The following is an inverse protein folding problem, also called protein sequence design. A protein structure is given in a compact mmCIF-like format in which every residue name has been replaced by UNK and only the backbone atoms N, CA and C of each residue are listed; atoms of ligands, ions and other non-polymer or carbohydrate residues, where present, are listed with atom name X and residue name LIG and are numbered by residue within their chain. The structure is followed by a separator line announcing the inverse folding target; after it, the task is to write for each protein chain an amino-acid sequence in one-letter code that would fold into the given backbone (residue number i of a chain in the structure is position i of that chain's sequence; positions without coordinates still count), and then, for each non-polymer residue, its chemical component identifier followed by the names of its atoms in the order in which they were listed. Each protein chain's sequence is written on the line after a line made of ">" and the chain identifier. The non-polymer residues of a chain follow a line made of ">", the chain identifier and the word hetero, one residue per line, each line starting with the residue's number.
data_IF_682301459662
#
_entry.id   IF_682301459662
#
_cell.length_a   1.000
_cell.length_b   1.000
_cell.length_c   1.000
_cell.angle_alpha   90.00
_cell.angle_beta   90.00
_cell.angle_gamma   90.00
#
_symmetry.space_group_name_H-M   'P 1'
#
loop_
_entity.id
_entity.type
_entity.pdbx_description
1 polymer ?
#
# COMPACT_ATOMS: atom_id res chain seq x y z
N UNK A 1 11.86 33.35 54.20
CA UNK A 1 11.05 33.02 55.30
C UNK A 1 10.87 31.38 55.17
N UNK A 2 11.13 30.35 56.14
CA UNK A 2 12.11 29.96 56.91
C UNK A 2 12.13 28.49 56.15
N UNK A 3 13.97 28.45 56.12
CA UNK A 3 14.54 27.00 56.88
C UNK A 3 13.76 25.79 56.87
N UNK A 4 14.73 24.87 56.07
CA UNK A 4 16.18 24.00 56.59
C UNK A 4 15.88 22.78 57.32
N UNK A 5 16.06 21.48 57.14
CA UNK A 5 16.73 20.38 57.62
C UNK A 5 16.67 19.02 57.10
N UNK A 6 17.34 18.86 56.50
CA UNK A 6 18.87 17.63 56.72
C UNK A 6 18.79 16.57 57.50
N UNK A 7 18.70 15.37 56.83
CA UNK A 7 19.55 14.23 57.18
C UNK A 7 20.13 13.06 56.02
N UNK A 8 21.66 13.25 56.73
CA UNK A 8 22.39 12.73 55.72
C UNK A 8 22.58 10.88 56.49
N UNK A 9 22.46 10.05 55.53
CA UNK A 9 23.35 8.21 56.06
C UNK A 9 24.44 7.88 55.31
N UNK A 10 25.96 7.87 55.40
CA UNK A 10 26.76 7.99 55.26
C UNK A 10 27.40 6.48 55.82
N UNK A 11 27.72 5.29 54.70
CA UNK A 11 27.69 4.19 55.55
C UNK A 11 29.45 3.54 54.99
N UNK A 12 30.72 3.42 55.10
CA UNK A 12 32.09 3.33 54.89
C UNK A 12 32.32 1.74 54.12
N UNK A 13 33.23 2.17 53.00
CA UNK A 13 34.50 1.10 53.31
C UNK A 13 34.74 -0.33 53.71
N UNK A 14 34.82 -1.26 52.78
CA UNK A 14 35.29 -2.46 53.74
C UNK A 14 36.20 -3.09 52.91
N UNK A 15 37.86 -2.91 52.46
CA UNK A 15 38.63 -3.65 52.13
C UNK A 15 39.19 -4.36 52.23
N UNK A 16 39.20 -5.95 51.45
CA UNK A 16 40.09 -7.04 51.93
C UNK A 16 40.63 -7.59 50.65
N UNK A 17 42.45 -7.32 51.10
CA UNK A 17 43.54 -7.99 50.71
C UNK A 17 43.74 -9.58 50.37
N UNK A 18 44.26 -10.08 49.85
CA UNK A 18 44.70 -11.39 49.63
C UNK A 18 44.05 -12.32 48.61
N UNK A 19 45.32 -13.53 47.58
CA UNK A 19 46.60 -13.17 47.54
C UNK A 19 46.49 -13.77 45.71
N UNK A 20 47.17 -13.47 45.03
CA UNK A 20 47.43 -14.23 43.32
C UNK A 20 47.57 -15.66 43.44
N UNK A 21 46.50 -16.07 42.83
CA UNK A 21 47.79 -17.83 42.66
C UNK A 21 47.64 -17.62 41.07
N UNK A 22 48.48 -17.82 39.83
CA UNK A 22 48.76 -18.10 38.75
C UNK A 22 48.22 -19.45 38.48
N UNK A 23 47.11 -19.11 37.67
CA UNK A 23 46.81 -20.30 36.66
C UNK A 23 47.43 -19.19 34.58
N UNK A 24 48.57 -20.17 34.38
CA UNK A 24 49.21 -19.49 32.57
C UNK A 24 48.25 -20.53 32.20
N UNK A 25 47.20 -20.93 31.39
CA UNK A 25 47.02 -21.59 30.33
C UNK A 25 45.98 -20.83 29.18
N UNK A 26 46.52 -20.93 27.92
CA UNK A 26 46.04 -20.91 26.37
C UNK A 26 44.96 -19.64 26.49
N UNK A 27 45.09 -18.69 25.85
CA UNK A 27 44.29 -17.82 25.06
C UNK A 27 44.63 -18.47 23.76
N UNK A 28 44.07 -19.53 23.49
CA UNK A 28 43.59 -20.00 21.74
C UNK A 28 43.11 -19.14 21.34
N UNK A 29 43.30 -18.11 20.36
CA UNK A 29 42.19 -17.01 19.55
C UNK A 29 41.50 -17.67 18.54
N UNK A 30 39.90 -17.59 19.28
CA UNK A 30 39.03 -17.65 18.43
C UNK A 30 38.13 -16.18 17.74
N UNK A 31 39.51 -15.84 16.63
CA UNK A 31 39.29 -15.11 15.77
C UNK A 31 37.74 -16.00 14.87
N UNK A 32 36.32 -15.29 14.57
CA UNK A 32 35.85 -16.17 13.86
C UNK A 32 36.34 -15.64 12.57
N UNK A 33 36.36 -16.69 11.65
CA UNK A 33 37.69 -16.33 10.60
C UNK A 33 36.19 -15.71 9.34
N UNK A 34 36.31 -15.11 8.84
CA UNK A 34 36.35 -14.15 7.73
C UNK A 34 35.53 -15.39 6.57
N UNK A 35 34.68 -15.08 6.02
CA UNK A 35 34.23 -15.89 4.59
C UNK A 35 33.68 -16.99 4.74
N UNK A 36 32.41 -17.00 5.42
CA UNK A 36 31.18 -18.17 4.86
C UNK A 36 31.02 -17.26 3.29
N UNK A 37 31.76 -18.13 2.14
CA UNK A 37 31.64 -17.88 0.96
C UNK A 37 30.15 -18.39 0.93
N UNK A 38 29.09 -17.64 0.79
CA UNK A 38 27.93 -17.84 0.66
C UNK A 38 27.87 -17.60 -0.92
N UNK A 39 27.94 -18.90 -1.43
CA UNK A 39 27.58 -18.86 -2.94
C UNK A 39 26.73 -18.27 -3.45
N UNK A 40 26.64 -17.46 -4.77
CA UNK A 40 25.40 -16.38 -4.89
C UNK A 40 24.71 -17.14 -5.03
N UNK A 41 23.67 -17.14 -4.21
CA UNK A 41 22.35 -18.37 -4.77
C UNK A 41 21.87 -17.94 -6.21
N UNK A 42 21.40 -18.34 -6.88
CA UNK A 42 21.26 -18.39 -8.21
C UNK A 42 20.17 -17.36 -8.31
N UNK A 43 20.44 -16.03 -8.90
CA UNK A 43 18.79 -15.11 -8.83
C UNK A 43 17.88 -15.47 -9.49
N UNK A 44 16.59 -15.22 -9.55
CA UNK A 44 15.87 -15.78 -10.59
C UNK A 44 14.96 -14.08 -11.36
N UNK A 45 15.18 -14.00 -12.88
CA UNK A 45 14.43 -12.66 -13.24
C UNK A 45 13.07 -13.13 -12.94
N UNK A 46 12.49 -12.07 -12.44
CA UNK A 46 10.87 -11.56 -12.28
C UNK A 46 10.54 -11.03 -13.24
N UNK A 47 9.76 -11.37 -14.07
CA UNK A 47 9.44 -10.85 -15.36
C UNK A 47 8.15 -10.24 -15.19
N UNK A 48 8.03 -9.05 -15.47
CA UNK A 48 7.39 -8.33 -15.15
C UNK A 48 7.06 -6.91 -15.96
N UNK A 49 5.56 -6.72 -15.76
CA UNK A 49 5.43 -5.51 -16.46
C UNK A 49 5.05 -4.56 -15.84
N UNK A 50 5.47 -3.33 -15.22
CA UNK A 50 4.77 -2.01 -14.03
C UNK A 50 4.54 -0.57 -14.67
N UNK A 51 4.45 -0.16 -13.94
CA UNK A 51 4.37 1.95 -14.47
C UNK A 51 4.40 2.47 -12.66
N UNK A 52 5.05 3.17 -12.95
CA UNK A 52 5.23 4.35 -11.78
C UNK A 52 4.43 5.78 -12.61
N UNK A 53 3.86 6.70 -11.81
CA UNK A 53 2.95 7.44 -11.95
C UNK A 53 2.70 8.55 -11.10
N UNK A 54 2.96 10.01 -11.45
CA UNK A 54 2.54 11.09 -10.85
C UNK A 54 0.95 11.68 -11.28
N UNK A 55 -0.13 11.78 -11.03
CA UNK A 55 -1.21 12.48 -10.74
C UNK A 55 -0.99 14.05 -10.45
N UNK A 56 -0.44 15.11 -11.85
CA UNK A 56 -0.44 16.36 -11.33
C UNK A 56 -1.64 17.09 -11.15
N UNK A 57 -2.74 16.67 -11.37
CA UNK A 57 -4.10 17.30 -10.86
C UNK A 57 -3.84 17.32 -8.79
N UNK A 58 -3.61 15.98 -8.38
CA UNK A 58 -4.13 15.72 -7.17
C UNK A 58 -2.98 15.29 -6.72
N UNK A 59 -1.69 15.49 -7.11
CA UNK A 59 0.03 15.10 -6.58
C UNK A 59 -0.22 13.84 -6.11
N UNK A 60 -1.16 12.99 -6.62
CA UNK A 60 -1.05 11.89 -6.16
C UNK A 60 0.16 11.08 -6.77
N UNK A 61 0.73 10.21 -6.23
CA UNK A 61 1.85 9.02 -6.68
C UNK A 61 1.82 7.92 -6.50
N UNK A 62 2.18 6.60 -7.86
CA UNK A 62 1.03 5.56 -8.11
C UNK A 62 2.48 4.50 -8.24
N UNK A 63 2.20 3.36 -7.99
CA UNK A 63 3.14 1.93 -8.84
C UNK A 63 1.75 1.08 -8.94
N UNK A 64 2.01 0.44 -10.34
CA UNK A 64 1.18 -0.72 -10.57
C UNK A 64 1.76 -1.75 -10.88
N UNK A 65 2.02 -3.03 -10.75
CA UNK A 65 2.75 -4.61 -11.56
C UNK A 65 1.64 -5.74 -11.22
N UNK A 66 2.09 -6.51 -12.44
CA UNK A 66 1.22 -7.93 -12.90
C UNK A 66 3.00 -8.46 -12.91
N UNK A 67 3.05 -10.00 -12.77
CA UNK A 67 4.29 -10.80 -12.92
C UNK A 67 4.02 -11.96 -12.76
N UNK A 68 4.07 -13.08 -13.48
CA UNK A 68 4.08 -14.62 -13.25
C UNK A 68 5.31 -14.89 -12.17
N UNK A 69 4.87 -14.24 -10.81
CA UNK A 69 5.85 -14.68 -9.82
C UNK A 69 4.56 -14.47 -8.68
N UNK A 70 5.14 -15.42 -7.38
CA UNK A 70 4.59 -15.20 -6.33
C UNK A 70 4.33 -13.76 -5.60
N UNK A 71 3.77 -13.19 -5.34
CA UNK A 71 3.64 -12.05 -4.54
C UNK A 71 4.40 -10.95 -4.98
N UNK A 72 4.44 -10.20 -5.99
CA UNK A 72 5.38 -9.09 -7.06
C UNK A 72 5.51 -8.17 -5.88
N UNK A 73 3.80 -7.61 -5.38
CA UNK A 73 3.93 -6.50 -5.12
C UNK A 73 4.91 -5.79 -3.55
N UNK A 74 5.44 -7.29 -3.21
CA UNK A 74 6.11 -6.92 -1.90
C UNK A 74 7.59 -6.68 -2.36
N UNK A 75 8.31 -6.67 -3.58
CA UNK A 75 9.73 -6.37 -3.84
C UNK A 75 9.39 -5.43 -4.99
N UNK A 76 8.68 -5.02 -5.55
CA UNK A 76 8.33 -4.43 -6.76
C UNK A 76 7.78 -2.88 -6.29
N UNK A 77 6.64 -2.95 -5.73
CA UNK A 77 6.12 -1.67 -5.75
C UNK A 77 6.54 -0.86 -4.60
N UNK A 78 6.78 0.39 -5.09
CA UNK A 78 7.36 1.56 -3.54
C UNK A 78 6.56 2.91 -3.81
N UNK A 79 6.25 3.30 -2.90
CA UNK A 79 5.81 5.03 -3.04
C UNK A 79 5.43 5.52 -1.57
N UNK A 80 5.99 6.57 -1.35
CA UNK A 80 5.55 7.63 -0.32
C UNK A 80 5.31 8.93 -0.56
N UNK A 81 3.86 9.38 -0.04
CA UNK A 81 3.68 10.64 -0.27
C UNK A 81 4.33 11.57 0.01
N UNK A 82 4.41 12.72 -1.01
CA UNK A 82 5.29 14.15 -1.15
C UNK A 82 6.52 13.40 -1.74
N UNK A 83 6.64 12.26 -1.86
CA UNK A 83 7.99 12.18 -2.11
C UNK A 83 8.12 11.45 -3.26
N UNK A 84 7.59 10.35 -3.55
CA UNK A 84 8.14 9.65 -5.19
C UNK A 84 7.14 8.13 -5.47
N UNK A 85 7.14 7.32 -6.44
CA UNK A 85 7.36 6.26 -6.91
C UNK A 85 8.17 5.21 -7.73
N UNK A 86 8.38 4.23 -6.91
CA UNK A 86 9.73 3.33 -7.56
C UNK A 86 9.40 2.13 -8.01
N UNK A 87 9.49 1.39 -8.89
CA UNK A 87 9.13 0.18 -9.21
C UNK A 87 10.52 0.07 -9.63
N UNK A 88 11.12 -1.39 -8.67
CA UNK A 88 12.34 -2.44 -9.16
C UNK A 88 12.16 -3.75 -9.70
N UNK A 89 12.69 -4.29 -10.87
CA UNK A 89 11.91 -6.09 -11.34
C UNK A 89 13.38 -5.70 -12.55
N UNK A 90 12.75 -7.37 -13.27
CA UNK A 90 13.92 -8.17 -13.71
C UNK A 90 14.96 -8.66 -11.95
N UNK A 91 16.48 -8.65 -12.71
CA UNK A 91 16.88 -9.03 -11.06
C UNK A 91 16.50 -7.90 -10.33
N UNK A 92 15.27 -8.02 -9.34
CA UNK A 92 14.79 -7.29 -8.52
C UNK A 92 15.81 -6.78 -7.21
N UNK A 93 16.58 -5.39 -6.99
CA UNK A 93 17.41 -4.90 -5.71
C UNK A 93 16.02 -4.65 -5.11
N UNK A 94 15.17 -5.13 -3.98
CA UNK A 94 14.54 -4.10 -2.93
C UNK A 94 15.37 -2.33 -2.43
N UNK A 95 16.52 -2.66 -2.39
CA UNK A 95 17.22 -1.36 -1.79
C UNK A 95 17.02 -0.23 -3.04
N UNK A 96 16.63 -0.42 -4.38
CA UNK A 96 16.02 0.41 -5.17
C UNK A 96 14.91 1.12 -4.83
N UNK A 97 14.08 0.89 -4.36
CA UNK A 97 13.05 0.97 -3.96
C UNK A 97 13.04 1.77 -2.59
N UNK A 98 13.15 1.24 -1.39
CA UNK A 98 13.23 1.99 -0.38
C UNK A 98 14.87 3.43 -0.06
N UNK A 99 16.23 2.83 -1.22
CA UNK A 99 16.71 4.02 -0.90
C UNK A 99 16.50 5.02 -1.73
N UNK A 100 16.14 4.91 -3.31
CA UNK A 100 15.77 5.40 -3.98
C UNK A 100 14.43 6.84 -3.55
N UNK A 101 13.23 5.99 -2.48
CA UNK A 101 12.37 7.07 -1.94
C UNK A 101 13.19 8.14 -0.72
N UNK A 102 14.46 7.29 -0.22
CA UNK A 102 15.31 7.96 0.97
C UNK A 102 15.89 9.21 0.16
N UNK A 103 16.29 8.76 -1.10
CA UNK A 103 17.43 10.16 -1.76
C UNK A 103 16.27 11.12 -2.03
N UNK A 104 15.25 11.12 -2.90
CA UNK A 104 13.96 11.64 -2.91
C UNK A 104 13.65 12.29 -2.01
N UNK A 105 13.48 11.99 -0.59
CA UNK A 105 13.10 12.83 0.38
C UNK A 105 14.01 13.45 0.69
N UNK A 106 15.15 13.22 0.83
CA UNK A 106 16.48 14.07 1.09
C UNK A 106 16.98 15.59 -0.49
N UNK A 107 15.72 15.68 -1.24
CA UNK A 107 15.72 16.63 -2.24
C UNK A 107 16.63 16.31 -2.96
N UNK A 108 16.79 15.00 -3.36
CA UNK A 108 17.62 14.19 -4.82
C UNK A 108 15.89 14.62 -5.61
N UNK A 109 16.39 14.98 -7.11
CA UNK A 109 15.44 14.34 -8.45
C UNK A 109 15.82 12.67 -8.18
N UNK A 110 14.64 12.22 -8.79
CA UNK A 110 14.36 10.67 -9.46
C UNK A 110 15.69 9.81 -10.46
N UNK A 111 15.92 11.00 -11.12
CA UNK A 111 17.32 10.98 -12.09
C UNK A 111 18.57 10.89 -11.02
N UNK A 112 18.90 11.89 -10.03
CA UNK A 112 19.60 12.09 -9.45
C UNK A 112 19.60 10.46 -8.35
N UNK A 113 18.70 10.52 -7.70
CA UNK A 113 18.50 9.08 -7.25
C UNK A 113 18.97 7.17 -7.85
N UNK A 114 18.29 7.20 -9.15
CA UNK A 114 18.68 6.06 -9.87
C UNK A 114 20.51 6.44 -10.45
N UNK A 115 20.88 7.31 -10.81
CA UNK A 115 21.91 7.28 -11.15
C UNK A 115 22.74 7.13 -10.19
N UNK A 116 22.89 7.44 -8.84
CA UNK A 116 23.19 7.32 -7.90
C UNK A 116 23.68 5.88 -7.35
N UNK A 117 22.21 5.01 -7.47
CA UNK A 117 22.48 3.70 -6.98
C UNK A 117 22.89 2.90 -8.11
N UNK A 118 22.63 2.76 -9.50
CA UNK A 118 23.21 2.61 -10.48
C UNK A 118 24.87 2.21 -10.38
N UNK A 119 25.35 3.65 -10.19
CA UNK A 119 26.71 3.46 -9.81
C UNK A 119 27.56 2.74 -8.64
N UNK A 120 26.46 2.73 -7.85
CA UNK A 120 27.05 1.65 -6.56
C UNK A 120 26.68 0.02 -6.93
N UNK A 121 25.32 -0.37 -7.28
CA UNK A 121 25.00 -1.42 -8.03
C UNK A 121 26.50 -2.02 -9.11
N UNK A 122 26.76 -3.43 -8.82
CA UNK A 122 27.47 -4.41 -9.47
C UNK A 122 27.64 -4.94 -10.50
N UNK A 123 25.90 -5.22 -10.86
CA UNK A 123 25.50 -6.13 -11.48
C UNK A 123 23.95 -4.88 -12.47
N UNK A 124 24.20 -3.76 -12.74
CA UNK A 124 23.26 -2.79 -12.83
C UNK A 124 22.51 -3.13 -14.48
N UNK A 125 23.20 -3.97 -15.26
CA UNK A 125 22.77 -4.45 -16.65
C UNK A 125 22.05 -5.58 -16.30
N UNK A 126 21.56 -6.22 -15.52
CA UNK A 126 20.33 -7.61 -14.73
C UNK A 126 19.06 -6.56 -14.20
N UNK A 127 19.19 -4.58 -13.88
CA UNK A 127 18.40 -4.36 -13.24
C UNK A 127 17.28 -3.93 -14.25
N UNK A 128 16.54 -3.84 -13.96
CA UNK A 128 14.90 -2.50 -14.68
C UNK A 128 14.63 -1.97 -13.66
N UNK A 129 14.76 -0.43 -13.48
CA UNK A 129 14.07 0.02 -12.56
C UNK A 129 13.34 1.58 -13.27
N UNK A 130 12.09 2.09 -12.58
CA UNK A 130 11.70 3.06 -13.26
C UNK A 130 11.01 3.74 -11.70
N UNK A 131 11.54 5.31 -11.60
CA UNK A 131 11.51 6.05 -10.82
C UNK A 131 10.36 7.16 -11.25
N UNK A 132 9.70 8.38 -10.50
CA UNK A 132 9.14 9.39 -10.12
C UNK A 132 9.21 10.05 -8.89
N UNK A 133 9.55 11.18 -9.13
CA UNK A 133 9.74 12.12 -7.79
C UNK A 133 8.56 13.18 -7.55
N UNK A 134 8.34 13.32 -6.95
CA UNK A 134 7.11 14.31 -6.51
C UNK A 134 6.66 15.74 -7.07
N UNK A 135 8.33 16.01 -7.95
CA UNK A 135 7.92 17.13 -9.13
C UNK A 135 7.68 16.75 -10.30
N UNK A 136 7.53 15.38 -10.82
CA UNK A 136 6.98 14.39 -12.17
C UNK A 136 8.01 14.13 -12.56
N UNK A 137 9.32 14.57 -12.40
CA UNK A 137 10.82 13.66 -13.28
C UNK A 137 10.83 12.46 -13.00
N UNK A 138 10.80 12.05 -13.78
CA UNK A 138 11.20 10.45 -14.29
C UNK A 138 12.40 9.94 -14.74
N UNK A 139 12.86 8.82 -13.86
CA UNK A 139 14.31 8.43 -14.99
C UNK A 139 13.72 6.65 -14.59
N UNK A 140 14.82 5.78 -15.69
CA UNK A 140 14.21 5.01 -15.97
C UNK A 140 15.38 4.40 -16.64
N UNK A 141 15.29 2.97 -16.44
CA UNK A 141 17.38 2.20 -16.43
C UNK A 141 16.11 0.92 -16.73
N UNK A 142 16.64 0.46 -18.11
CA UNK A 142 16.33 -0.93 -18.74
C UNK A 142 17.73 -1.79 -18.67
N UNK A 143 18.74 -2.47 -18.08
CA UNK A 143 19.60 -3.14 -18.43
C UNK A 143 19.75 -3.60 -19.85
N UNK A 144 20.82 -3.69 -20.09
CA UNK A 144 21.24 -4.30 -21.11
C UNK A 144 20.82 -6.55 -21.78
N UNK A 145 21.24 -6.74 -20.13
CA UNK A 145 21.08 -8.25 -19.84
C UNK A 145 19.51 -8.54 -19.28
N UNK A 146 18.74 -7.39 -19.26
CA UNK A 146 17.01 -8.11 -19.21
C UNK A 146 17.02 -8.55 -20.10
N UNK A 147 15.98 -9.60 -19.94
CA UNK A 147 15.53 -10.96 -20.56
C UNK A 147 14.59 -10.49 -22.03
N UNK A 148 15.09 -11.29 -23.07
CA UNK A 148 14.54 -10.11 -24.24
C UNK A 148 12.72 -9.86 -24.38
N UNK A 149 12.54 -8.75 -25.48
CA UNK A 149 11.59 -7.84 -25.03
C UNK A 149 11.14 -7.21 -23.77
N UNK A 150 12.46 -6.36 -23.25
CA UNK A 150 12.44 -5.61 -22.55
C UNK A 150 12.89 -4.37 -22.76
N UNK A 151 12.32 -3.43 -22.20
CA UNK A 151 12.31 -1.61 -22.66
C UNK A 151 11.20 -1.25 -21.82
N UNK A 152 11.08 0.02 -22.10
CA UNK A 152 10.13 1.13 -21.49
C UNK A 152 9.64 2.33 -22.43
N UNK A 153 8.82 3.12 -21.97
CA UNK A 153 7.99 4.36 -22.78
C UNK A 153 8.36 5.29 -21.20
N UNK A 154 8.56 6.36 -21.35
CA UNK A 154 8.65 7.11 -20.77
C UNK A 154 7.99 8.53 -21.20
N UNK A 155 7.11 8.88 -20.21
CA UNK A 155 5.95 10.07 -20.54
C UNK A 155 6.19 11.21 -19.91
N UNK A 156 5.03 12.24 -20.01
CA UNK A 156 5.39 13.35 -19.09
C UNK A 156 4.74 12.93 -17.42
N UNK A 157 5.37 12.80 -16.53
CA UNK A 157 4.84 11.96 -14.96
C UNK A 157 5.08 10.56 -14.38
N UNK A 158 5.54 10.12 -15.61
CA UNK A 158 4.74 8.53 -15.94
C UNK A 158 6.35 7.69 -15.92
N UNK A 159 5.81 6.56 -16.50
CA UNK A 159 6.41 5.73 -16.89
C UNK A 159 5.97 4.33 -17.04
N UNK A 160 6.44 3.64 -17.78
CA UNK A 160 5.85 1.93 -18.46
C UNK A 160 7.25 1.32 -18.36
N UNK A 161 7.07 0.07 -18.05
CA UNK A 161 8.26 -0.91 -17.98
C UNK A 161 7.91 -2.19 -18.52
N UNK A 162 8.53 -3.14 -19.09
CA UNK A 162 8.65 -4.63 -19.04
C UNK A 162 9.90 -5.42 -19.72
N UNK A 163 9.74 -6.40 -18.91
CA UNK A 163 11.23 -7.56 -19.47
C UNK A 163 10.15 -9.36 -19.77
N UNK A 164 10.97 -9.64 -20.39
CA UNK A 164 10.45 -11.30 -20.62
C UNK A 164 8.93 -11.08 -21.54
N UNK A 165 8.64 -10.22 -22.10
CA UNK A 165 7.03 -9.64 -22.43
C UNK A 165 7.20 -10.68 -23.52
N UNK A 166 5.47 -11.42 -24.46
CA UNK A 166 5.78 -11.81 -25.62
C UNK A 166 5.72 -10.95 -26.62
N UNK A 167 5.76 -9.40 -26.74
CA UNK A 167 6.09 -8.52 -27.33
C UNK A 167 6.71 -7.19 -27.34
N UNK A 168 7.84 -6.56 -27.79
CA UNK A 168 7.79 -5.28 -27.32
C UNK A 168 7.33 -4.21 -27.56
N UNK A 169 6.22 -4.20 -28.10
CA UNK A 169 4.89 -3.27 -28.19
C UNK A 169 3.89 -3.36 -26.84
N UNK A 170 4.75 -3.71 -25.75
CA UNK A 170 3.78 -4.35 -24.37
C UNK A 170 3.51 -2.54 -23.81
N UNK A 171 4.87 -2.02 -23.76
CA UNK A 171 5.15 -1.02 -22.97
C UNK A 171 4.66 0.21 -23.33
N UNK A 172 4.51 0.60 -24.48
CA UNK A 172 3.72 1.28 -25.70
C UNK A 172 1.99 1.17 -25.45
N UNK A 173 1.98 0.14 -25.30
CA UNK A 173 0.50 -0.15 -25.09
C UNK A 173 0.17 0.19 -23.83
N UNK A 174 0.48 0.27 -22.42
CA UNK A 174 0.57 0.65 -21.48
C UNK A 174 0.45 1.86 -21.75
N UNK A 175 1.20 2.66 -21.91
CA UNK A 175 1.75 4.25 -22.32
C UNK A 175 0.13 4.74 -22.58
N UNK A 176 -0.31 3.98 -24.01
CA UNK A 176 -1.26 4.55 -24.93
C UNK A 176 -2.77 4.23 -23.92
N UNK A 177 -2.62 3.03 -22.95
CA UNK A 177 -3.99 2.87 -22.02
C UNK A 177 -3.72 4.00 -20.88
N UNK A 178 -2.93 4.15 -20.60
CA UNK A 178 -2.80 5.34 -18.99
C UNK A 178 -3.30 6.71 -19.72
N UNK A 179 -2.39 6.94 -20.81
CA UNK A 179 -2.95 8.45 -21.38
C UNK A 179 -4.29 8.57 -21.68
N UNK A 180 -4.86 7.80 -22.31
CA UNK A 180 -6.17 8.04 -22.63
C UNK A 180 -7.62 7.29 -21.67
N UNK A 181 -7.16 6.92 -20.60
CA UNK A 181 -7.96 6.64 -20.06
C UNK A 181 -8.38 7.98 -18.85
N UNK A 182 -9.68 8.01 -18.65
CA UNK A 182 -9.51 9.13 -17.29
C UNK A 182 -9.81 8.63 -15.95
N UNK A 183 -10.20 9.38 -14.76
CA UNK A 183 -10.46 9.30 -13.75
C UNK A 183 -9.49 9.45 -12.44
N UNK A 184 -9.72 8.93 -11.89
CA UNK A 184 -8.61 8.75 -10.88
C UNK A 184 -7.20 7.68 -11.20
N UNK A 185 -6.48 8.29 -10.45
CA UNK A 185 -4.60 7.95 -10.71
C UNK A 185 -4.95 5.76 -10.78
N UNK A 186 -5.34 5.32 -9.73
CA UNK A 186 -6.08 3.89 -9.55
C UNK A 186 -6.20 3.44 -11.25
N UNK A 187 -7.85 4.30 -11.85
CA UNK A 187 -8.13 3.64 -13.05
C UNK A 187 -7.21 3.76 -14.25
N UNK A 188 -6.49 4.53 -14.19
CA UNK A 188 -5.34 4.86 -15.41
C UNK A 188 -3.95 4.07 -15.03
N UNK A 189 -3.80 3.52 -13.63
CA UNK A 189 -2.55 2.45 -13.45
C UNK A 189 -3.30 1.05 -13.78
N UNK A 190 -4.33 1.35 -13.57
CA UNK A 190 -5.19 -0.50 -13.51
C UNK A 190 -5.29 -0.77 -14.93
N UNK A 191 -5.84 0.12 -16.17
CA UNK A 191 -6.05 0.19 -17.84
C UNK A 191 -4.35 0.15 -18.63
N UNK A 192 -3.34 0.82 -17.26
CA UNK A 192 -2.22 0.03 -18.23
C UNK A 192 -1.74 -1.28 -18.09
N UNK A 193 -1.95 -1.95 -17.11
CA UNK A 193 -1.87 -3.31 -16.85
C UNK A 193 -2.97 -3.78 -17.38
N UNK A 194 -4.25 -3.85 -17.78
CA UNK A 194 -5.14 -4.45 -18.82
C UNK A 194 -4.99 -4.13 -20.02
N UNK A 195 -3.68 -3.26 -20.49
CA UNK A 195 -3.34 -3.41 -21.98
C UNK A 195 -1.71 -3.80 -21.93
N UNK A 196 -1.68 -4.21 -21.24
CA UNK A 196 -0.20 -4.77 -21.05
C UNK A 196 -0.58 -5.98 -21.38
N UNK A 197 -1.33 -6.81 -20.48
CA UNK A 197 -1.83 -8.44 -20.18
C UNK A 197 -2.79 -8.51 -21.95
N UNK A 198 -3.17 -7.95 -22.46
CA UNK A 198 -4.13 -7.45 -23.79
C UNK A 198 -3.01 -7.73 -24.88
N UNK A 199 -1.77 -6.91 -24.84
CA UNK A 199 -0.63 -6.51 -25.71
C UNK A 199 0.22 -8.59 -26.14
N UNK A 200 0.08 -8.97 -24.61
CA UNK A 200 0.45 -10.06 -24.67
C UNK A 200 1.67 -10.60 -23.18
N UNK A 201 1.79 -9.64 -22.49
CA UNK A 201 2.12 -9.68 -21.00
C UNK A 201 3.50 -10.70 -20.89
N UNK A 202 3.86 -11.20 -20.02
CA UNK A 202 4.92 -11.73 -19.42
C UNK A 202 4.67 -13.12 -20.15
N UNK A 203 5.71 -13.83 -20.69
CA UNK A 203 5.51 -15.06 -21.19
C UNK A 203 5.45 -16.31 -21.06
N UNK A 204 5.55 -15.95 -19.83
CA UNK A 204 4.77 -17.43 -18.91
C UNK A 204 3.50 -17.06 -18.09
N UNK A 205 3.23 -16.30 -18.57
CA UNK A 205 1.18 -15.85 -17.89
C UNK A 205 1.40 -15.15 -16.63
N UNK A 206 0.34 -15.27 -15.98
CA UNK A 206 -0.28 -14.36 -14.85
C UNK A 206 -0.37 -15.19 -13.85
N UNK A 207 0.31 -14.44 -12.95
CA UNK A 207 0.45 -15.27 -11.32
C UNK A 207 -0.04 -13.79 -10.08
N UNK A 208 0.28 -13.31 -9.85
CA UNK A 208 0.44 -11.78 -9.20
C UNK A 208 0.07 -10.41 -9.44
N UNK A 209 -0.83 -9.76 -8.82
CA UNK A 209 -0.26 -7.86 -9.10
C UNK A 209 -0.61 -7.19 -8.12
N UNK A 210 -0.43 -6.06 -7.95
CA UNK A 210 -0.29 -5.18 -7.10
C UNK A 210 -0.41 -3.42 -7.83
N UNK A 211 -1.44 -2.76 -6.72
CA UNK A 211 -0.98 -1.27 -6.91
C UNK A 211 -1.11 -0.59 -5.60
N UNK A 212 -0.11 0.12 -5.54
CA UNK A 212 -0.08 0.52 -4.34
C UNK A 212 -0.23 2.83 -4.81
N UNK A 213 -1.18 3.46 -4.56
CA UNK A 213 -1.28 4.82 -4.66
C UNK A 213 -0.95 5.57 -3.47
N UNK A 214 -0.24 6.60 -3.19
CA UNK A 214 -0.14 7.39 -2.09
C UNK A 214 -0.89 8.53 -2.33
N UNK A 215 -1.21 9.47 -1.32
CA UNK A 215 -1.46 11.05 -1.41
C UNK A 215 -0.28 11.78 -1.78
N UNK A 216 -0.62 13.02 -2.90
CA UNK A 216 0.16 13.90 -2.82
C UNK A 216 0.95 14.86 -1.79
N UNK A 217 0.52 15.17 -0.51
CA UNK A 217 1.28 15.61 0.60
C UNK A 217 1.30 13.93 1.43
N UNK A 218 2.10 14.44 2.63
CA UNK A 218 2.43 13.48 3.55
C UNK A 218 1.54 14.20 4.80
N UNK A 219 0.69 13.01 5.60
CA UNK A 219 0.12 13.67 6.95
C UNK A 219 1.32 13.34 7.90
N UNK A 220 1.91 12.78 8.00
CA UNK A 220 3.06 12.43 8.69
C UNK A 220 3.10 11.26 8.98
N UNK A 221 1.81 10.11 8.63
CA UNK A 221 1.62 9.21 9.24
C UNK A 221 1.57 7.79 7.81
N UNK A 222 2.40 7.29 7.60
CA UNK A 222 2.50 6.79 5.79
C UNK A 222 1.43 5.63 5.61
N UNK A 223 0.69 5.21 6.77
CA UNK A 223 -0.46 3.69 6.37
C UNK A 223 -1.54 5.21 6.33
N UNK A 224 -1.71 6.41 6.61
CA UNK A 224 -3.30 7.27 6.19
C UNK A 224 -2.46 8.20 4.69
N UNK A 225 -1.59 8.13 4.89
CA UNK A 225 -0.79 8.18 3.39
C UNK A 225 -1.15 7.20 1.98
N UNK A 226 -1.48 5.92 2.58
CA UNK A 226 -2.17 5.27 1.46
C UNK A 226 -3.34 5.20 1.04
N UNK A 227 -3.91 5.91 -0.12
CA UNK A 227 -5.31 5.59 -0.66
C UNK A 227 -5.21 4.43 -0.92
N UNK A 228 -4.89 4.08 -1.95
CA UNK A 228 -4.81 2.33 -2.48
C UNK A 228 -3.78 1.62 -2.40
N UNK A 229 -3.74 0.27 -1.30
CA UNK A 229 -2.49 -0.62 -1.46
C UNK A 229 -2.97 -1.90 -1.53
N UNK A 230 -3.69 -2.64 -2.73
CA UNK A 230 -4.33 -3.87 -2.94
C UNK A 230 -3.45 -4.32 -3.57
N UNK A 231 -3.51 -6.08 -3.39
CA UNK A 231 -2.34 -6.91 -3.59
C UNK A 231 -3.14 -8.32 -4.01
N UNK A 232 -2.66 -9.15 -5.22
CA UNK A 232 -3.10 -10.63 -5.40
C UNK A 232 -2.28 -10.95 -5.42
N UNK A 233 -1.72 -12.33 -4.44
CA UNK A 233 -0.32 -12.61 -4.39
C UNK A 233 -0.34 -14.08 -5.09
N UNK A 234 -1.44 -14.48 -5.10
CA UNK A 234 -1.31 -15.66 -6.58
C UNK A 234 -2.94 -15.66 -7.34
N UNK A 235 -3.32 -15.37 -8.43
CA UNK A 235 -4.19 -15.93 -9.04
C UNK A 235 -4.53 -15.96 -10.70
N UNK A 236 -5.22 -17.67 -11.15
CA UNK A 236 -4.97 -17.72 -12.43
C UNK A 236 -5.68 -15.92 -13.43
N UNK A 237 -6.29 -14.82 -12.52
CA UNK A 237 -6.86 -13.64 -13.23
C UNK A 237 -6.31 -12.59 -12.43
N UNK A 238 -5.38 -11.93 -12.01
CA UNK A 238 -4.48 -11.29 -11.56
C UNK A 238 -5.47 -9.77 -11.50
N UNK A 239 -5.09 -9.44 -13.11
CA UNK A 239 -5.57 -7.99 -13.38
C UNK A 239 -7.24 -8.28 -13.42
N UNK A 240 -8.09 -9.05 -13.82
CA UNK A 240 -9.78 -8.96 -13.87
C UNK A 240 -10.19 -8.69 -11.91
N UNK A 241 -9.17 -9.92 -11.29
CA UNK A 241 -9.14 -9.75 -9.33
C UNK A 241 -9.22 -8.19 -9.11
N UNK A 242 -7.67 -7.41 -9.65
CA UNK A 242 -7.13 -6.51 -9.18
C UNK A 242 -8.53 -5.38 -9.79
N UNK A 243 -9.19 -5.40 -10.60
CA UNK A 243 -10.47 -4.86 -11.33
C UNK A 243 -11.69 -4.51 -10.18
N UNK A 244 -11.44 -5.95 -9.66
CA UNK A 244 -12.93 -6.28 -8.80
C UNK A 244 -12.57 -5.46 -7.58
N UNK A 245 -11.47 -5.21 -6.81
CA UNK A 245 -10.63 -4.93 -5.47
C UNK A 245 -10.51 -3.74 -5.68
N UNK A 246 -10.10 -2.95 -6.68
CA UNK A 246 -10.41 -1.42 -6.54
C UNK A 246 -11.89 -1.14 -6.77
N UNK A 247 -13.01 -1.11 -7.19
CA UNK A 247 -13.67 -1.00 -7.17
C UNK A 247 -14.52 -0.69 -5.84
N UNK A 248 -14.11 -2.13 -5.17
CA UNK A 248 -14.76 -1.92 -3.57
C UNK A 248 -13.93 -1.31 -2.91
N UNK A 249 -12.47 -0.75 -3.09
CA UNK A 249 -11.35 -0.06 -2.15
C UNK A 249 -12.35 1.65 -2.71
N UNK A 250 -12.68 2.01 -3.97
CA UNK A 250 -13.66 2.99 -4.03
C UNK A 250 -14.47 3.43 -3.53
N UNK A 251 -15.18 1.85 -3.20
CA UNK A 251 -16.79 2.11 -2.83
C UNK A 251 -16.64 2.24 -0.70
N UNK A 252 -15.33 1.98 -0.30
CA UNK A 252 -15.02 2.23 1.11
C UNK A 252 -14.38 3.49 1.00
N UNK A 253 -13.29 3.81 -0.03
CA UNK A 253 -13.46 5.44 0.28
C UNK A 253 -14.30 6.56 0.08
N UNK A 254 -15.77 5.95 -0.38
CA UNK A 254 -16.46 7.05 -0.54
C UNK A 254 -17.41 7.04 1.03
N UNK A 255 -17.30 5.54 1.46
CA UNK A 255 -18.35 5.17 2.88
C UNK A 255 -17.71 5.84 3.97
N UNK A 256 -15.92 6.01 3.97
CA UNK A 256 -14.87 6.72 5.04
C UNK A 256 -15.42 8.40 5.09
N UNK A 257 -15.47 8.59 3.41
CA UNK A 257 -15.72 10.62 3.34
C UNK A 257 -16.77 10.89 3.87
N UNK A 258 -17.86 10.09 3.91
CA UNK A 258 -19.26 9.78 4.10
C UNK A 258 -18.83 9.88 5.77
N UNK A 259 -18.74 9.25 6.56
CA UNK A 259 -18.43 9.27 7.75
C UNK A 259 -17.99 10.10 8.28
N UNK A 260 -16.54 11.04 7.70
CA UNK A 260 -16.24 12.02 7.72
C UNK A 260 -16.93 13.37 7.87
N UNK A 261 -17.90 13.39 6.81
CA UNK A 261 -18.73 14.61 6.32
C UNK A 261 -19.74 14.47 7.32
N UNK A 262 -19.96 13.58 7.61
CA UNK A 262 -20.97 13.52 8.99
C UNK A 262 -20.43 14.26 10.19
N UNK A 263 -19.03 13.78 10.67
CA UNK A 263 -18.37 14.50 11.92
C UNK A 263 -18.77 15.86 11.72
N UNK A 264 -17.89 16.06 10.71
CA UNK A 264 -18.45 17.84 10.10
C UNK A 264 -19.96 18.07 9.81
N UNK A 265 -20.75 17.50 9.95
CA UNK A 265 -22.24 18.12 10.23
C UNK A 265 -22.87 18.35 8.37
N UNK A 266 -21.95 17.81 7.69
CA UNK A 266 -22.01 18.04 6.27
C UNK A 266 -22.75 16.53 6.14
N UNK A 267 -24.38 16.56 6.24
CA UNK A 267 -25.35 15.59 6.36
C UNK A 267 -25.53 15.38 4.58
N UNK A 268 -25.68 16.58 4.06
CA UNK A 268 -26.30 16.08 2.59
C UNK A 268 -25.05 15.56 1.78
N UNK A 269 -24.08 16.16 2.11
CA UNK A 269 -22.67 15.48 0.83
C UNK A 269 -22.48 14.01 1.27
N UNK A 270 -22.90 13.85 2.77
CA UNK A 270 -22.50 12.43 3.51
C UNK A 270 -23.29 11.42 2.74
N UNK A 271 -24.49 11.81 2.77
CA UNK A 271 -25.70 10.73 1.96
C UNK A 271 -25.39 10.38 0.51
N UNK A 272 -24.79 11.58 0.14
CA UNK A 272 -24.28 11.24 -1.57
C UNK A 272 -22.82 10.32 -1.14
N UNK A 273 -21.90 10.29 -0.78
CA UNK A 273 -21.22 9.90 -0.73
C UNK A 273 -21.55 8.14 -0.10
N UNK A 274 -22.35 7.81 0.74
CA UNK A 274 -22.49 6.23 1.34
C UNK A 274 -23.80 5.99 0.12
N UNK A 275 -24.51 6.84 -1.15
CA UNK A 275 -25.27 6.26 -2.38
C UNK A 275 -23.84 5.79 -2.89
N UNK A 276 -23.21 6.73 -2.86
CA UNK A 276 -22.08 6.52 -4.21
C UNK A 276 -21.22 4.61 -3.82
N UNK A 277 -21.23 5.01 -2.70
CA UNK A 277 -19.89 4.03 -1.64
C UNK A 277 -21.48 2.58 -2.13
N UNK A 278 -22.92 2.44 -2.11
CA UNK A 278 -23.86 1.40 -2.56
C UNK A 278 -23.80 0.94 -3.90
N UNK A 279 -23.65 2.20 -4.86
CA UNK A 279 -23.93 1.88 -5.63
C UNK A 279 -22.44 0.99 -6.53
N UNK A 280 -21.35 1.58 -6.41
CA UNK A 280 -20.23 0.85 -6.48
C UNK A 280 -20.11 -0.79 -5.97
N UNK A 281 -20.43 -1.17 -4.94
CA UNK A 281 -20.64 -2.36 -4.41
C UNK A 281 -21.66 -2.77 -3.86
N UNK A 282 -22.81 -3.07 -5.10
CA UNK A 282 -24.14 -3.46 -3.81
C UNK A 282 -24.53 -5.07 -3.07
N UNK A 283 -23.48 -5.27 -3.12
CA UNK A 283 -23.41 -7.01 -2.48
C UNK A 283 -22.62 -7.17 -0.86
N UNK A 284 -22.22 -5.82 -0.77
CA UNK A 284 -21.32 -5.71 0.75
C UNK A 284 -22.10 -5.41 1.97
N UNK A 285 -22.82 -6.57 2.55
CA UNK A 285 -23.50 -5.69 3.67
C UNK A 285 -22.49 -4.63 4.97
N UNK A 286 -21.36 -4.79 4.77
CA UNK A 286 -20.53 -3.61 5.72
C UNK A 286 -21.02 -2.73 5.16
N UNK A 287 -21.03 -2.15 3.85
CA UNK A 287 -20.90 -0.75 3.30
C UNK A 287 -22.65 0.09 3.16
N UNK A 288 -23.46 -0.86 4.32
CA UNK A 288 -24.73 -0.57 4.42
C UNK A 288 -25.27 -0.54 5.88
N UNK A 289 -24.76 -1.36 6.34
CA UNK A 289 -24.28 -1.39 7.84
C UNK A 289 -23.80 -0.59 8.70
N UNK A 290 -22.76 -0.22 8.36
CA UNK A 290 -21.62 1.22 9.05
C UNK A 290 -22.40 2.01 9.36
N UNK A 291 -22.65 2.37 7.88
CA UNK A 291 -23.52 4.16 7.73
C UNK A 291 -25.22 4.36 8.08
N UNK A 292 -25.61 2.87 8.74
CA UNK A 292 -26.72 3.00 9.18
C UNK A 292 -26.36 2.80 10.79
N UNK A 293 -25.67 2.55 11.17
CA UNK A 293 -25.04 2.72 12.86
C UNK A 293 -24.58 4.19 12.87
N UNK A 294 -23.89 4.04 11.76
CA UNK A 294 -23.64 6.25 12.13
C UNK A 294 -24.59 7.15 12.07
N UNK A 295 -25.73 6.64 10.77
CA UNK A 295 -26.76 7.27 11.27
C UNK A 295 -27.89 6.68 12.29
N UNK A 296 -28.20 6.18 12.73
CA UNK A 296 -29.07 5.80 14.19
C UNK A 296 -28.37 6.76 15.21
N UNK A 297 -27.11 6.25 15.29
CA UNK A 297 -26.67 6.89 16.93
C UNK A 297 -26.46 8.49 16.50
N UNK A 298 -26.11 9.08 15.56
CA UNK A 298 -26.11 10.25 15.35
C UNK A 298 -27.81 11.23 15.34
N UNK A 299 -28.74 10.20 15.34
CA UNK A 299 -30.12 10.67 15.60
C UNK A 299 -31.33 10.79 14.40
N UNK A 300 -30.34 9.83 13.38
CA UNK A 300 -30.63 10.36 11.92
C UNK A 300 -31.84 8.55 11.74
N UNK A 301 -32.32 8.82 12.99
CA UNK A 301 -33.35 7.03 12.94
C UNK A 301 -34.09 7.04 11.66
N UNK A 302 -34.91 7.73 11.51
CA UNK A 302 -35.51 7.17 10.27
C UNK A 302 -34.42 6.94 8.85
N UNK A 303 -33.73 7.44 8.58
CA UNK A 303 -32.76 7.33 7.38
C UNK A 303 -32.17 5.52 7.24
N UNK A 304 -31.66 5.64 8.85
CA UNK A 304 -30.95 3.96 9.02
C UNK A 304 -32.23 2.89 8.90
N UNK A 305 -33.28 2.75 9.13
CA UNK A 305 -34.34 2.19 9.12
C UNK A 305 -34.93 1.60 7.69
N UNK A 306 -34.26 1.70 6.85
CA UNK A 306 -34.40 0.88 5.44
C UNK A 306 -33.00 0.44 5.63
N UNK A 307 -31.99 0.74 5.77
CA UNK A 307 -30.75 0.62 5.54
C UNK A 307 -30.40 -1.12 6.42
N UNK A 308 -30.75 -0.75 7.92
CA UNK A 308 -31.15 -2.02 8.61
C UNK A 308 -31.67 -3.33 7.63
N UNK A 309 -33.45 -2.32 7.53
CA UNK A 309 -33.62 -3.93 7.13
C UNK A 309 -33.40 -4.68 5.50
N UNK A 310 -32.48 -4.13 5.08
CA UNK A 310 -31.57 -4.38 3.92
C UNK A 310 -30.80 -5.36 4.31
N UNK A 311 -29.77 -5.32 5.42
CA UNK A 311 -28.60 -5.59 5.55
C UNK A 311 -29.06 -7.01 6.63
N UNK A 312 -30.22 -6.87 7.43
CA UNK A 312 -30.63 -8.33 7.96
C UNK A 312 -31.63 -8.67 7.18
N UNK A 313 -32.24 -8.78 5.98
CA UNK A 313 -32.64 -9.30 4.93
C UNK A 313 -31.16 -10.59 4.49
N UNK A 314 -30.03 -9.34 4.24
CA UNK A 314 -28.84 -10.14 3.52
C UNK A 314 -28.49 -11.18 4.54
N UNK A 315 -28.46 -10.95 6.09
CA UNK A 315 -27.95 -11.78 6.47
C UNK A 315 -28.32 -11.76 8.37
N UNK A 316 -29.30 -12.34 9.07
CA UNK A 316 -29.75 -11.98 10.30
C UNK A 316 -28.61 -11.50 11.03
N UNK A 317 -27.21 -12.26 11.00
CA UNK A 317 -25.92 -12.08 11.98
C UNK A 317 -25.60 -10.61 12.02
N UNK A 318 -26.19 -9.57 10.88
CA UNK A 318 -26.34 -8.06 11.93
C UNK A 318 -26.45 -7.57 12.70
N UNK A 319 -28.16 -8.05 12.49
CA UNK A 319 -28.91 -8.02 13.79
C UNK A 319 -28.30 -8.51 15.18
N UNK A 320 -27.24 -9.57 15.12
CA UNK A 320 -26.64 -9.79 16.40
C UNK A 320 -25.57 -9.01 16.32
N UNK A 321 -24.89 -8.44 15.57
CA UNK A 321 -23.45 -7.75 15.73
C UNK A 321 -23.60 -6.54 16.37
N UNK A 322 -25.26 -5.59 15.99
CA UNK A 322 -25.83 -4.57 16.41
C UNK A 322 -26.35 -4.65 17.95
N UNK A 323 -26.58 -5.63 18.29
CA UNK A 323 -27.00 -5.90 19.97
C UNK A 323 -25.69 -5.74 20.79
N UNK A 324 -24.39 -6.29 19.84
CA UNK A 324 -23.39 -6.06 20.94
C UNK A 324 -22.69 -4.55 20.70
N UNK A 325 -22.21 -3.91 20.38
CA UNK A 325 -21.74 -2.52 19.88
C UNK A 325 -22.37 -1.95 21.26
N UNK A 326 -23.19 -1.67 21.64
CA UNK A 326 -23.44 -0.86 22.72
C UNK A 326 -22.69 -1.03 24.28
N UNK A 327 -22.33 -2.56 24.43
CA UNK A 327 -21.35 -2.61 25.69
C UNK A 327 -20.49 -2.46 25.15
N UNK A 328 -19.49 -2.07 24.33
CA UNK A 328 -18.37 -1.67 23.54
C UNK A 328 -18.56 -0.09 23.30
N UNK A 329 -19.46 0.62 23.81
CA UNK A 329 -19.91 2.02 23.46
C UNK A 329 -19.66 2.61 21.79
N UNK A 330 -19.66 1.36 20.93
CA UNK A 330 -20.35 1.99 19.36
C UNK A 330 -21.59 1.89 18.87
N UNK A 331 -22.38 1.95 19.58
CA UNK A 331 -23.56 2.21 19.48
C UNK A 331 -24.33 2.75 21.12
N UNK A 332 -25.63 3.42 20.82
CA UNK A 332 -26.08 4.00 22.30
C UNK A 332 -26.86 3.10 22.87
N UNK A 333 -27.02 3.08 23.87
CA UNK A 333 -27.37 2.07 25.20
C UNK A 333 -28.97 2.26 24.79
N UNK A 334 -29.18 2.93 24.37
CA UNK A 334 -31.04 3.01 24.13
C UNK A 334 -31.81 1.63 23.73
N UNK A 335 -32.13 1.32 24.69
CA UNK A 335 -33.39 0.08 24.44
C UNK A 335 -34.39 0.13 23.03
N UNK A 336 -35.15 1.30 23.66
CA UNK A 336 -36.62 2.14 22.69
C UNK A 336 -35.64 2.00 21.02
N UNK A 337 -34.51 2.67 21.01
CA UNK A 337 -33.72 2.54 19.54
C UNK A 337 -33.74 1.12 18.92
N UNK A 338 -32.76 0.28 19.83
CA UNK A 338 -32.46 -1.22 19.22
C UNK A 338 -33.73 -1.62 19.12
N UNK A 339 -34.79 -1.88 20.12
CA UNK A 339 -36.05 -2.79 19.80
C UNK A 339 -36.32 -1.96 18.06
N UNK A 340 -36.90 -0.77 18.12
CA UNK A 340 -37.06 0.16 16.90
C UNK A 340 -36.55 -0.71 15.62
N UNK A 341 -34.91 -0.81 15.76
CA UNK A 341 -34.25 -1.02 14.68
C UNK A 341 -34.08 -2.54 14.60
N UNK A 342 -34.45 -3.40 15.46
CA UNK A 342 -34.09 -4.74 15.06
C UNK A 342 -35.82 -5.43 14.88
N UNK A 343 -36.89 -4.58 14.81
CA UNK A 343 -38.45 -4.73 14.17
C UNK A 343 -38.31 -4.80 12.94
N UNK A 344 -37.08 -4.26 12.16
CA UNK A 344 -36.74 -4.29 10.09
C UNK A 344 -36.35 -5.80 10.24
N UNK A 345 -35.94 -6.30 11.07
CA UNK A 345 -35.40 -7.75 11.07
C UNK A 345 -36.67 -8.43 9.81
N UNK A 346 -36.28 -9.39 8.97
CA UNK A 346 -37.39 -9.82 8.34
C UNK A 346 -38.16 -11.05 9.12
N UNK A 347 -39.53 -10.96 9.05
CA UNK A 347 -40.11 -11.79 10.10
C UNK A 347 -40.45 -13.16 9.75
N UNK A 348 -39.68 -14.38 10.35
CA UNK A 348 -39.87 -15.62 10.64
C UNK A 348 -41.11 -16.26 9.62
#
# INVERSE_FOLDING_TARGET
>A
MKKENLSRICYRSGLLIFPAAVFLAALLSFFPSEGADRSPQPLRPVATYSIVALDKETGQLGVAVQSHWFSVGSIVSWAEAGVGAVATQSFVDPGYGSLGLAMMRAGKSAEQALNGLLKSDRTPEVRQVAMVDASGLVAVHTGKNCIAEAGHYQGDGFSCQANMMLKNTVWQAMARAYQNTRGELVDRLLAALEAAEKEGGDIRGRQSAAILVVSGQSSGVWWKDRVYDLRIEDHPEPIAEMKRLVQIAKAYNHMNRGDELLTENKVKEAMEEYSRAMELYSGNPELIFWPAVTMASTGRVEDSLPLFRKVFALDPNWALLLQRLPAVGQFPKDKKLMKRILEQSPKK
#
